data_IF_663617534853
#
_entry.id   IF_663617534853
#
_cell.length_a   1.000
_cell.length_b   1.000
_cell.length_c   1.000
_cell.angle_alpha   90.00
_cell.angle_beta   90.00
_cell.angle_gamma   90.00
#
_symmetry.space_group_name_H-M   'P 1'
#
loop_
_entity.id
_entity.type
_entity.pdbx_description
1 polymer ?
#
# COMPACT_ATOMS: atom_id res chain seq x y z
N UNK A 1 14.54 -2.79 15.04
CA UNK A 1 15.24 -2.05 13.51
C UNK A 1 14.37 -3.12 12.51
N UNK A 2 13.11 -2.56 12.21
CA UNK A 2 11.91 -3.46 11.07
C UNK A 2 12.94 -3.85 9.46
N UNK A 3 12.46 -4.68 9.32
CA UNK A 3 13.38 -4.91 7.95
C UNK A 3 12.45 -5.06 6.96
N UNK A 4 12.58 -4.04 6.13
CA UNK A 4 11.88 -3.87 4.94
C UNK A 4 11.51 -5.48 4.27
N UNK A 5 10.57 -6.03 3.88
CA UNK A 5 10.26 -7.11 3.32
C UNK A 5 10.60 -6.70 1.86
N UNK A 6 11.26 -7.39 1.44
CA UNK A 6 12.02 -7.78 -0.38
C UNK A 6 10.60 -8.61 -0.76
N UNK A 7 9.28 -8.35 -0.67
CA UNK A 7 8.49 -8.87 -1.18
C UNK A 7 7.19 -7.54 -1.55
N UNK A 8 6.39 -8.22 -2.41
CA UNK A 8 5.51 -7.69 -3.57
C UNK A 8 3.87 -8.24 -3.10
N UNK A 9 2.79 -6.87 -2.25
CA UNK A 9 1.56 -6.89 -2.18
C UNK A 9 0.81 -6.37 -3.59
N UNK A 10 0.16 -7.92 -3.86
CA UNK A 10 -1.21 -7.36 -4.72
C UNK A 10 -2.34 -7.04 -4.73
N UNK A 11 -2.77 -5.73 -4.50
CA UNK A 11 -4.16 -5.60 -4.21
C UNK A 11 -5.05 -5.57 -5.39
N UNK A 12 -5.92 -6.32 -5.57
CA UNK A 12 -6.93 -6.58 -6.44
C UNK A 12 -8.40 -5.95 -6.05
N UNK A 13 -8.72 -4.84 -6.86
CA UNK A 13 -9.63 -3.85 -6.79
C UNK A 13 -10.72 -4.42 -8.23
N UNK A 14 -12.15 -5.14 -8.24
CA UNK A 14 -12.90 -5.77 -8.65
C UNK A 14 -14.12 -4.54 -8.97
N UNK A 15 -13.60 -3.32 -7.94
CA UNK A 15 -14.63 -2.11 -8.31
C UNK A 15 -13.79 -0.95 -8.52
N UNK A 16 -14.02 -0.25 -9.12
CA UNK A 16 -13.31 1.02 -9.24
C UNK A 16 -13.68 2.03 -8.12
N UNK A 17 -12.45 2.68 -7.43
CA UNK A 17 -12.83 3.16 -6.21
C UNK A 17 -13.55 4.50 -6.66
N UNK A 18 -14.50 4.71 -5.65
CA UNK A 18 -15.13 5.66 -5.53
C UNK A 18 -14.27 7.50 -4.87
N UNK A 19 -14.56 8.39 -6.01
CA UNK A 19 -13.73 9.65 -5.50
C UNK A 19 -12.30 9.15 -5.81
N UNK A 20 -11.81 8.35 -6.51
CA UNK A 20 -10.35 8.49 -6.98
C UNK A 20 -9.23 7.85 -5.96
N UNK A 21 -9.48 7.49 -4.89
CA UNK A 21 -9.06 6.99 -3.46
C UNK A 21 -9.37 5.61 -3.41
N UNK A 22 -8.37 4.42 -3.52
CA UNK A 22 -8.79 2.98 -2.91
C UNK A 22 -7.84 2.89 -1.65
N UNK A 23 -8.70 2.76 -0.65
CA UNK A 23 -8.61 2.94 0.93
C UNK A 23 -8.00 1.16 1.14
N UNK A 24 -7.02 1.01 1.85
CA UNK A 24 -6.28 -0.33 2.10
C UNK A 24 -6.34 -0.19 3.62
N UNK A 25 -6.67 -1.01 4.55
CA UNK A 25 -6.76 -1.27 6.10
C UNK A 25 -5.38 -1.98 6.37
N UNK A 26 -5.27 -3.03 5.69
CA UNK A 26 -3.92 -3.66 6.38
C UNK A 26 -2.64 -3.49 6.06
N UNK A 27 -2.11 -3.21 5.19
CA UNK A 27 -0.62 -2.44 4.22
C UNK A 27 -0.03 -1.89 6.11
N UNK A 28 0.81 -2.23 5.97
CA UNK A 28 2.02 -1.59 6.98
C UNK A 28 2.77 -0.56 6.12
N UNK A 29 2.43 0.94 6.03
CA UNK A 29 3.37 1.31 5.06
C UNK A 29 4.72 1.74 5.89
N UNK A 30 5.75 1.96 5.20
CA UNK A 30 6.84 2.32 5.31
C UNK A 30 7.44 3.76 4.84
N UNK A 31 8.40 4.39 4.72
CA UNK A 31 9.14 5.68 3.90
C UNK A 31 9.75 5.01 2.58
N UNK A 32 9.89 3.82 2.22
CA UNK A 32 9.69 3.15 1.06
C UNK A 32 9.04 2.52 0.60
N UNK A 33 7.89 3.01 0.65
CA UNK A 33 6.40 2.48 0.09
C UNK A 33 6.55 3.04 -1.32
N UNK A 34 6.02 1.93 -2.01
CA UNK A 34 5.81 2.61 -3.64
C UNK A 34 4.33 1.84 -3.81
N UNK A 35 3.83 2.14 -4.63
CA UNK A 35 2.75 1.82 -5.19
C UNK A 35 2.62 2.37 -6.55
N UNK A 36 2.48 1.13 -7.32
CA UNK A 36 2.44 1.12 -9.04
C UNK A 36 0.88 0.53 -9.52
N UNK A 37 0.34 0.90 -10.53
CA UNK A 37 -1.15 -0.06 -11.24
C UNK A 37 -0.73 -0.70 -12.34
N UNK A 38 -0.81 -1.67 -12.36
CA UNK A 38 -0.67 -2.45 -13.87
C UNK A 38 -1.40 -2.26 -14.99
N UNK A 39 -0.35 -2.49 -15.97
CA UNK A 39 -0.60 -1.98 -17.20
C UNK A 39 -1.51 -0.49 -17.54
N UNK A 40 -0.70 0.32 -16.79
CA UNK A 40 -0.83 1.94 -16.82
C UNK A 40 0.50 2.84 -16.40
N UNK A 41 0.76 3.44 -17.14
CA UNK A 41 2.03 4.37 -17.60
C UNK A 41 1.89 5.75 -16.94
N UNK A 42 0.75 6.13 -16.23
CA UNK A 42 0.01 7.55 -16.14
C UNK A 42 0.25 7.93 -14.56
N UNK A 43 1.14 6.97 -13.67
CA UNK A 43 0.75 7.61 -12.75
C UNK A 43 1.43 8.68 -12.04
N UNK A 44 2.60 8.82 -12.62
CA UNK A 44 3.71 9.89 -12.01
C UNK A 44 3.49 11.07 -11.49
N UNK A 45 3.78 11.46 -10.41
CA UNK A 45 4.19 12.81 -10.07
C UNK A 45 5.64 12.75 -10.27
N UNK A 46 6.05 14.00 -11.52
CA UNK A 46 6.85 14.59 -12.07
C UNK A 46 8.47 13.96 -11.99
N UNK A 47 8.40 12.88 -11.48
CA UNK A 47 9.93 11.98 -11.35
C UNK A 47 9.96 10.39 -12.00
N UNK A 48 9.09 10.16 -11.58
CA UNK A 48 8.43 8.49 -12.15
C UNK A 48 6.93 8.12 -12.64
N UNK A 49 7.03 8.65 -13.78
CA UNK A 49 5.82 8.46 -14.26
C UNK A 49 4.61 7.11 -14.12
N UNK A 50 5.40 5.76 -13.38
CA UNK A 50 4.58 4.81 -13.27
C UNK A 50 4.18 4.63 -11.65
N UNK A 51 4.65 5.70 -10.78
CA UNK A 51 4.07 5.52 -9.57
C UNK A 51 2.97 6.08 -9.21
N UNK A 52 2.10 5.68 -8.31
CA UNK A 52 1.25 6.30 -7.44
C UNK A 52 0.98 6.97 -6.44
N UNK A 53 0.38 8.28 -6.78
CA UNK A 53 0.48 8.97 -4.94
C UNK A 53 0.02 8.31 -3.91
N UNK A 54 0.01 8.17 -2.94
CA UNK A 54 -0.10 7.74 -1.41
C UNK A 54 -0.36 8.57 -0.23
N UNK A 55 -0.94 8.15 0.58
CA UNK A 55 -0.88 8.86 2.10
C UNK A 55 -1.35 7.93 3.25
N UNK A 56 -0.90 7.93 4.70
CA UNK A 56 -1.51 7.41 5.43
C UNK A 56 -2.88 7.66 5.84
N UNK A 57 -3.89 6.98 5.77
CA UNK A 57 -5.55 7.84 5.92
C UNK A 57 -5.45 8.47 7.21
N UNK A 58 -6.41 9.89 6.80
CA UNK A 58 -6.73 10.54 7.77
C UNK A 58 -7.04 9.76 9.43
N UNK A 59 -6.39 10.11 10.50
CA UNK A 59 -7.10 9.46 11.97
C UNK A 59 -8.80 9.50 11.74
N UNK A 60 -9.84 8.60 11.96
CA UNK A 60 -10.34 8.40 12.38
C UNK A 60 -10.21 7.55 14.16
N UNK A 61 -9.67 8.66 14.96
CA UNK A 61 -9.77 8.10 16.34
C UNK A 61 -10.54 6.97 16.93
N UNK A 62 -10.68 5.83 16.38
CA UNK A 62 -10.84 4.68 17.73
C UNK A 62 -9.90 4.18 18.18
N UNK A 63 -10.14 4.43 19.24
CA UNK A 63 -8.71 4.32 20.20
C UNK A 63 -7.62 4.30 20.26
N UNK A 64 -6.90 5.70 19.90
CA UNK A 64 -5.35 5.57 19.87
C UNK A 64 -4.51 4.75 19.19
N UNK A 65 -4.94 3.86 18.52
CA UNK A 65 -4.20 3.26 17.66
C UNK A 65 -3.92 3.63 16.09
N UNK A 66 -2.27 3.72 15.96
CA UNK A 66 -1.49 4.44 14.88
C UNK A 66 -2.17 4.07 13.56
N UNK A 67 -2.52 5.40 12.66
CA UNK A 67 -2.90 5.30 11.53
C UNK A 67 -2.61 3.85 10.82
N UNK A 68 -3.45 2.28 10.44
CA UNK A 68 -3.21 2.08 10.12
C UNK A 68 -3.08 1.69 8.22
N UNK A 69 -2.91 1.02 7.35
CA UNK A 69 -3.17 1.27 6.32
C UNK A 69 -2.83 2.47 4.94
N UNK A 70 -3.46 2.71 3.93
CA UNK A 70 -2.94 3.17 2.86
C UNK A 70 -3.96 4.19 2.23
N UNK A 71 -4.04 5.31 1.87
CA UNK A 71 -5.27 5.98 0.72
C UNK A 71 -3.81 5.69 -0.29
N UNK A 72 -4.86 5.54 -1.75
CA UNK A 72 -4.04 5.14 -2.92
C UNK A 72 -4.36 6.04 -3.84
N UNK A 73 -4.35 7.26 -4.12
CA UNK A 73 -4.33 8.41 -5.40
C UNK A 73 -4.20 7.31 -6.40
N UNK A 74 -6.04 7.08 -7.15
CA UNK A 74 -5.76 6.66 -8.69
C UNK A 74 -6.51 7.74 -9.64
N UNK A 75 -5.37 7.03 -10.99
CA UNK A 75 -5.94 8.96 -11.87
C UNK A 75 -7.60 8.51 -11.59
N UNK A 76 -7.99 9.87 -12.50
CA UNK A 76 -9.47 9.99 -13.16
C UNK A 76 -9.23 9.57 -14.53
N UNK A 77 -9.76 8.23 -14.56
CA UNK A 77 -9.63 7.48 -16.29
C UNK A 77 -11.34 7.64 -16.65
N UNK A 78 -11.48 7.86 -17.70
CA UNK A 78 -12.10 7.84 -18.64
C UNK A 78 -12.84 6.49 -18.73
N UNK A 79 -14.07 5.72 -19.04
CA UNK A 79 -14.00 3.84 -18.95
C UNK A 79 -13.24 3.88 -20.25
N UNK A 80 -13.15 4.40 -21.33
CA UNK A 80 -12.46 4.46 -22.42
C UNK A 80 -11.13 4.15 -21.96
N UNK A 81 -10.49 4.34 -21.32
CA UNK A 81 -9.01 4.59 -20.57
C UNK A 81 -8.63 3.10 -20.08
N UNK A 82 -9.73 2.61 -19.17
CA UNK A 82 -9.78 2.04 -18.10
C UNK A 82 -9.19 0.91 -19.15
N UNK A 83 -8.21 0.03 -18.31
CA UNK A 83 -7.34 -1.21 -18.92
C UNK A 83 -8.03 -2.30 -18.61
N UNK A 84 -8.80 -2.32 -18.03
CA UNK A 84 -9.95 -3.77 -17.97
C UNK A 84 -11.37 -3.26 -17.91
N UNK A 85 -12.42 -3.63 -17.88
CA UNK A 85 -13.86 -3.59 -17.21
C UNK A 85 -14.17 -4.55 -15.94
N UNK A 86 -13.00 -5.19 -15.16
CA UNK A 86 -13.51 -6.25 -14.51
C UNK A 86 -12.61 -6.17 -12.88
N UNK A 87 -11.41 -5.94 -13.42
CA UNK A 87 -10.68 -5.66 -12.28
C UNK A 87 -9.14 -4.59 -12.32
N UNK A 88 -8.98 -4.23 -11.24
CA UNK A 88 -7.43 -3.11 -11.48
C UNK A 88 -6.56 -3.81 -10.34
N UNK A 89 -5.24 -3.56 -11.25
CA UNK A 89 -4.02 -4.18 -9.71
C UNK A 89 -3.19 -3.33 -9.69
N UNK A 90 -2.98 -3.18 -8.40
CA UNK A 90 -2.29 -2.58 -7.28
C UNK A 90 -1.06 -3.19 -7.00
N UNK A 91 0.20 -2.90 -7.31
CA UNK A 91 1.46 -3.23 -6.77
C UNK A 91 2.03 -2.70 -5.76
N UNK A 92 2.12 -3.33 -4.55
CA UNK A 92 2.65 -2.62 -3.46
C UNK A 92 4.60 -3.35 -3.19
N UNK A 93 5.16 -2.46 -2.88
CA UNK A 93 6.80 -2.82 -2.54
C UNK A 93 6.91 -1.65 -0.87
N UNK A 94 7.92 -2.50 -0.37
CA UNK A 94 8.77 -1.66 0.62
C UNK A 94 7.41 -1.43 1.79
N UNK A 95 6.55 -2.32 1.66
CA UNK A 95 5.87 -2.31 3.47
C UNK A 95 6.69 -3.33 4.55
N UNK A 96 6.23 -3.08 5.79
CA UNK A 96 6.27 -3.90 6.62
C UNK A 96 5.36 -4.69 7.10
N UNK A 97 6.11 -5.93 7.42
CA UNK A 97 5.38 -6.59 8.61
C UNK A 97 4.94 -6.59 9.68
N UNK A 98 3.13 -6.32 9.98
CA UNK A 98 2.64 -6.43 11.08
C UNK A 98 3.02 -7.63 11.91
N UNK A 99 4.58 -7.88 11.95
CA UNK A 99 4.84 -9.18 13.27
C UNK A 99 3.81 -8.37 14.48
N UNK A 100 2.51 -8.51 14.75
CA UNK A 100 1.83 -8.34 15.80
C UNK A 100 2.46 -8.67 16.86
N UNK A 101 2.56 -7.91 17.69
CA UNK A 101 3.33 -7.97 19.11
C UNK A 101 2.84 -9.07 19.89
N UNK A 102 3.20 -10.17 19.69
CA UNK A 102 3.43 -11.03 20.68
C UNK A 102 4.98 -10.76 21.48
N UNK A 103 5.03 -10.10 22.54
CA UNK A 103 5.84 -10.21 23.73
C UNK A 103 6.27 -11.21 24.17
N UNK A 104 6.81 -12.13 23.37
CA UNK A 104 7.39 -13.27 23.92
C UNK A 104 8.79 -13.25 23.68
N UNK A 105 9.78 -12.68 24.50
CA UNK A 105 11.21 -12.78 24.95
C UNK A 105 11.70 -13.80 23.91
N UNK A 106 12.57 -13.61 22.52
CA UNK A 106 13.10 -14.73 22.30
C UNK A 106 15.05 -13.99 22.55
N UNK A 107 14.98 -14.05 23.79
CA UNK A 107 16.22 -13.86 23.93
C UNK A 107 17.08 -15.06 23.15
N UNK A 108 18.07 -14.85 22.19
CA UNK A 108 18.95 -15.91 21.72
C UNK A 108 20.04 -15.62 22.36
N UNK A 109 19.77 -16.81 23.70
CA UNK A 109 21.41 -16.92 24.16
C UNK A 109 22.12 -17.47 23.51
N UNK A 110 23.11 -16.69 22.68
CA UNK A 110 23.99 -16.99 21.90
C UNK A 110 25.33 -17.70 23.11
N UNK A 111 24.97 -19.14 22.73
CA UNK A 111 25.79 -20.18 23.85
C UNK A 111 27.02 -20.16 22.69
N UNK A 112 28.09 -19.69 22.79
CA UNK A 112 29.39 -20.16 22.23
C UNK A 112 30.45 -19.34 23.64
#
# INVERSE_FOLDING_TARGET
THKPIDGIVYAIATIWPKGNVLHLEAPNITPDTQVKMLGFEGGGNDENEDLLLWMTPSAESDNGNKNKGIDIFVPSLTPDLVPCQHAWVFALTGLANDIGGIGHDTTILSDV
#
